data_IF_131976605971
#
_entry.id   IF_131976605971
#
_cell.length_a   1.000
_cell.length_b   1.000
_cell.length_c   1.000
_cell.angle_alpha   90.00
_cell.angle_beta   90.00
_cell.angle_gamma   90.00
#
_symmetry.space_group_name_H-M   'P 1'
#
loop_
_entity.id
_entity.type
_entity.pdbx_description
1 polymer ?
#
# COMPACT_ATOMS: atom_id res chain seq x y z
N UNK A 1 12.15 -11.52 8.10
CA UNK A 1 10.52 -11.38 8.34
C UNK A 1 10.27 -9.89 7.81
N UNK A 2 9.24 -9.63 6.76
CA UNK A 2 9.34 -8.16 6.78
C UNK A 2 7.91 -7.95 7.21
N UNK A 3 7.56 -6.67 7.89
CA UNK A 3 5.97 -6.05 8.62
C UNK A 3 5.89 -5.17 7.52
N UNK A 4 4.81 -4.92 6.77
CA UNK A 4 4.00 -3.59 6.07
C UNK A 4 2.84 -3.40 7.21
N UNK A 5 3.35 -2.08 7.02
CA UNK A 5 1.70 -1.29 7.60
C UNK A 5 0.66 -0.83 6.78
N UNK A 6 -0.37 -1.60 6.46
CA UNK A 6 -0.97 -0.93 5.41
C UNK A 6 -2.58 -0.19 6.46
N UNK A 7 -3.26 0.46 5.55
CA UNK A 7 -4.23 1.65 5.64
C UNK A 7 -5.06 1.07 4.73
N UNK A 8 -6.42 0.64 6.11
CA UNK A 8 -7.41 -0.34 5.49
C UNK A 8 -8.72 0.85 5.72
N UNK A 9 -9.53 0.65 4.45
CA UNK A 9 -10.80 1.28 5.13
C UNK A 9 -11.51 0.26 6.03
N UNK A 10 -12.12 1.10 7.27
CA UNK A 10 -12.82 -0.07 8.17
C UNK A 10 -13.92 0.44 7.89
N UNK A 11 -14.78 1.54 6.87
CA UNK A 11 -15.78 1.85 7.02
C UNK A 11 -16.30 2.86 5.70
N UNK A 12 -17.66 3.03 5.38
CA UNK A 12 -17.59 4.08 3.85
C UNK A 12 -17.79 5.41 4.80
N UNK A 13 -17.25 6.11 3.60
CA UNK A 13 -17.04 7.80 4.18
C UNK A 13 -18.84 8.29 4.06
N UNK A 14 -19.33 8.40 5.41
CA UNK A 14 -20.72 9.12 5.66
C UNK A 14 -20.69 10.60 4.96
N UNK A 15 -20.44 11.30 4.08
CA UNK A 15 -19.93 12.65 3.87
C UNK A 15 -18.46 13.16 4.12
N UNK A 16 -18.14 13.91 5.21
CA UNK A 16 -16.74 14.22 5.72
C UNK A 16 -16.33 12.81 6.32
N UNK A 17 -15.31 12.44 6.06
CA UNK A 17 -14.21 11.53 6.38
C UNK A 17 -14.09 11.44 8.11
N UNK A 18 -14.67 10.90 8.52
CA UNK A 18 -14.33 10.64 10.11
C UNK A 18 -13.01 10.50 10.00
N UNK A 19 -11.59 11.12 11.18
CA UNK A 19 -10.86 11.30 11.35
C UNK A 19 -10.30 9.26 11.52
N UNK A 20 -11.41 8.76 11.89
CA UNK A 20 -11.54 7.67 12.92
C UNK A 20 -11.88 5.95 11.68
N UNK A 21 -12.40 6.63 10.23
CA UNK A 21 -12.77 5.22 9.12
C UNK A 21 -11.15 4.83 8.46
N UNK A 22 -10.34 5.03 8.90
CA UNK A 22 -9.26 4.31 8.52
C UNK A 22 -8.46 3.42 9.76
N UNK A 23 -8.20 2.21 9.35
CA UNK A 23 -7.69 1.46 9.95
C UNK A 23 -5.97 0.60 9.63
N UNK A 24 -4.90 0.85 10.61
CA UNK A 24 -3.95 0.77 10.51
C UNK A 24 -3.36 -0.92 10.67
N UNK A 25 -3.33 -1.69 9.87
CA UNK A 25 -3.10 -2.95 9.97
C UNK A 25 -1.80 -3.76 9.60
N UNK A 26 -1.31 -4.43 10.34
CA UNK A 26 0.14 -4.81 10.33
C UNK A 26 0.33 -6.36 9.89
N UNK A 27 0.63 -6.42 8.36
CA UNK A 27 0.64 -7.70 7.45
C UNK A 27 2.04 -7.95 7.45
N UNK A 28 2.22 -9.68 7.55
CA UNK A 28 3.72 -10.14 7.09
C UNK A 28 3.41 -10.28 5.71
N UNK A 29 4.32 -10.35 4.62
CA UNK A 29 4.50 -9.95 3.75
C UNK A 29 5.57 -11.83 3.22
N UNK A 30 4.66 -12.12 2.38
CA UNK A 30 5.10 -13.35 1.80
C UNK A 30 6.41 -13.08 1.52
N UNK A 31 7.15 -14.48 1.58
CA UNK A 31 9.03 -14.71 1.12
C UNK A 31 8.84 -14.27 -0.01
N UNK A 32 10.00 -13.32 -0.99
CA UNK A 32 9.88 -12.85 -2.50
C UNK A 32 10.43 -13.77 -3.16
N UNK A 33 9.54 -13.70 -4.22
CA UNK A 33 9.97 -14.55 -5.57
C UNK A 33 10.99 -13.88 -6.11
N UNK A 34 11.55 -14.57 -7.78
CA UNK A 34 12.20 -13.69 -8.75
C UNK A 34 11.36 -13.51 -9.25
N UNK A 35 12.11 -11.97 -10.19
CA UNK A 35 11.41 -10.98 -10.68
C UNK A 35 10.20 -10.06 -9.60
N UNK A 36 9.96 -10.15 -8.63
CA UNK A 36 9.74 -8.99 -7.85
C UNK A 36 10.42 -8.44 -7.17
N UNK A 37 9.88 -7.19 -6.99
CA UNK A 37 10.11 -6.11 -6.15
C UNK A 37 9.69 -5.42 -4.81
N UNK A 38 10.69 -5.28 -3.97
CA UNK A 38 10.84 -4.93 -2.70
C UNK A 38 10.63 -3.06 -2.18
N UNK A 39 9.19 -2.53 -2.30
CA UNK A 39 9.37 -1.65 -2.11
C UNK A 39 9.06 -0.78 -0.82
N UNK A 40 10.09 0.31 -0.47
CA UNK A 40 9.37 0.64 1.34
C UNK A 40 8.57 2.28 1.04
N UNK A 41 7.52 2.29 1.25
CA UNK A 41 6.91 3.69 1.32
C UNK A 41 7.53 4.72 1.85
N UNK A 42 7.69 5.86 0.88
CA UNK A 42 8.60 7.00 2.01
C UNK A 42 7.73 8.52 2.24
N UNK A 43 6.62 8.30 1.01
CA UNK A 43 5.85 9.87 1.45
C UNK A 43 4.72 8.76 0.53
N UNK A 44 3.35 9.32 1.15
CA UNK A 44 2.64 9.06 0.74
C UNK A 44 1.18 10.09 0.39
N UNK A 45 0.62 10.16 -1.13
CA UNK A 45 -0.43 11.40 -1.43
C UNK A 45 -1.15 11.70 -0.99
N UNK A 46 -2.24 12.60 -0.46
CA UNK A 46 -3.02 12.72 0.14
C UNK A 46 -4.17 13.30 -1.26
N UNK A 47 -4.38 13.35 -1.99
CA UNK A 47 -5.25 13.49 -3.08
C UNK A 47 -5.89 13.72 -2.73
N UNK A 48 -7.16 14.46 -3.37
CA UNK A 48 -8.78 15.01 -3.40
C UNK A 48 -9.62 14.00 -3.82
N UNK A 49 -9.43 13.59 -4.72
CA UNK A 49 -9.82 12.43 -5.40
C UNK A 49 -10.12 11.05 -4.69
N UNK A 50 -9.42 10.74 -3.46
CA UNK A 50 -9.59 9.60 -2.88
C UNK A 50 -10.57 9.56 -1.79
N UNK A 51 -11.44 10.61 -1.28
CA UNK A 51 -12.57 10.34 -1.15
C UNK A 51 -13.43 10.29 -1.83
N UNK A 52 -13.50 10.41 -3.43
CA UNK A 52 -14.20 9.81 -4.45
C UNK A 52 -13.81 8.24 -4.62
N UNK A 53 -12.30 7.58 -4.64
CA UNK A 53 -11.78 6.46 -5.14
C UNK A 53 -12.42 5.85 -3.78
N UNK A 54 -12.45 5.91 -2.40
CA UNK A 54 -12.83 5.31 -1.49
C UNK A 54 -14.55 4.62 -1.30
N UNK A 55 -15.14 5.37 -2.14
CA UNK A 55 -16.19 4.91 -2.18
C UNK A 55 -16.66 3.55 -3.23
N UNK A 56 -15.43 3.40 -3.87
CA UNK A 56 -15.60 2.36 -4.71
C UNK A 56 -14.89 1.12 -3.85
N UNK A 57 -14.24 1.29 -3.29
CA UNK A 57 -13.59 0.51 -1.75
C UNK A 57 -14.71 -0.35 -1.36
N UNK A 58 -14.17 -1.59 -1.02
CA UNK A 58 -15.58 -2.46 0.14
C UNK A 58 -14.43 -1.99 1.51
N UNK A 59 -15.69 -2.29 2.15
CA UNK A 59 -14.70 -2.38 4.04
C UNK A 59 -13.69 -3.63 4.07
N UNK A 60 -12.28 -3.07 4.29
CA UNK A 60 -11.24 -4.12 4.74
C UNK A 60 -10.42 -3.86 3.68
N UNK A 61 -10.42 -3.22 2.68
CA UNK A 61 -9.71 -3.16 1.82
C UNK A 61 -8.54 -2.18 1.59
N UNK A 62 -7.45 -2.02 1.37
CA UNK A 62 -6.21 -1.26 1.37
C UNK A 62 -6.78 0.34 0.53
N UNK A 63 -6.45 0.99 0.96
CA UNK A 63 -6.91 2.13 0.45
C UNK A 63 -5.28 2.40 -0.95
N UNK A 64 -6.13 2.70 -1.92
CA UNK A 64 -5.57 2.94 -3.53
C UNK A 64 -4.93 4.12 -3.35
N UNK A 65 -3.78 4.68 -3.34
CA UNK A 65 -2.71 6.26 -3.65
C UNK A 65 -1.48 6.04 -3.72
N UNK A 66 -1.16 7.26 -4.86
CA UNK A 66 0.24 7.20 -5.19
C UNK A 66 1.18 7.50 -3.92
N UNK A 67 2.05 6.79 -4.34
CA UNK A 67 3.52 6.97 -3.26
C UNK A 67 5.06 7.00 -3.71
N UNK A 68 5.60 7.59 -2.74
CA UNK A 68 6.93 7.65 -3.61
C UNK A 68 7.45 6.12 -2.72
N UNK A 69 8.41 5.69 -3.11
CA UNK A 69 8.91 4.69 -2.42
C UNK A 69 11.06 4.71 -2.99
N UNK A 70 11.48 4.01 -2.02
CA UNK A 70 12.50 3.42 -2.18
C UNK A 70 12.93 1.67 -2.43
N UNK A 71 13.34 1.56 -3.55
CA UNK A 71 13.48 -0.09 -3.57
C UNK A 71 14.89 -0.63 -2.20
N UNK A 72 14.32 -1.58 -1.73
CA UNK A 72 15.15 -1.96 -0.70
C UNK A 72 15.72 -3.59 -1.17
N UNK A 73 15.40 -4.08 -2.18
CA UNK A 73 15.51 -5.36 -2.43
C UNK A 73 14.84 -5.67 -3.92
N UNK A 74 15.50 -6.36 -4.92
CA UNK A 74 15.62 -6.63 -5.72
C UNK A 74 16.35 -7.93 -6.23
N UNK A 75 15.26 -9.11 -6.71
CA UNK A 75 15.96 -10.58 -7.25
C UNK A 75 15.76 -10.48 -8.98
N UNK A 76 16.75 -10.45 -9.33
CA UNK A 76 16.85 -10.30 -10.60
C UNK A 76 17.27 -11.99 -11.51
N UNK A 77 16.40 -12.45 -11.84
CA UNK A 77 17.28 -13.21 -13.29
C UNK A 77 18.59 -13.22 -12.99
N UNK A 78 19.73 -14.09 -12.65
CA UNK A 78 20.93 -13.78 -12.83
C UNK A 78 21.31 -14.72 -14.71
N UNK A 79 21.61 -13.74 -15.32
CA UNK A 79 21.98 -13.74 -16.34
C UNK A 79 22.66 -12.19 -16.56
N UNK A 80 23.60 -12.06 -15.80
CA UNK A 80 25.13 -11.36 -16.01
C UNK A 80 25.61 -11.94 -17.49
N UNK A 81 25.69 -10.68 -18.99
CA UNK A 81 26.14 -11.32 -20.14
C UNK A 81 26.63 -10.12 -19.83
N UNK A 82 28.06 -10.07 -19.59
CA UNK A 82 29.19 -9.28 -19.49
C UNK A 82 29.67 -8.65 -20.75
#
# INVERSE_FOLDING_TARGET
>A
MVYAKSRTLKRHFEGSPPRGNLELKTVELPPFNNGEVLLQALLLAGDPYLGVAAKRLKEGDAMMRQQVVRTVEIKIYTTFII
#
